data_IF_408212466442
#
_entry.id   IF_408212466442
#
_cell.length_a   1.000
_cell.length_b   1.000
_cell.length_c   1.000
_cell.angle_alpha   90.00
_cell.angle_beta   90.00
_cell.angle_gamma   90.00
#
_symmetry.space_group_name_H-M   'P 1'
#
loop_
_entity.id
_entity.type
_entity.pdbx_description
1 polymer ?
#
# COMPACT_ATOMS: atom_id res chain seq x y z
N UNK A 1 42.11 -67.43 16.99
CA UNK A 1 41.50 -65.61 17.24
C UNK A 1 41.58 -65.14 16.19
N UNK A 2 40.52 -64.90 15.35
CA UNK A 2 40.86 -63.56 14.25
C UNK A 2 40.52 -62.07 14.79
N UNK A 3 41.81 -61.62 14.57
CA UNK A 3 41.76 -59.99 15.25
C UNK A 3 41.48 -59.18 13.72
N UNK A 4 40.50 -59.03 13.45
CA UNK A 4 39.81 -58.48 12.29
C UNK A 4 39.59 -56.65 12.51
N UNK A 5 40.99 -56.23 12.07
CA UNK A 5 41.55 -54.61 11.94
C UNK A 5 40.73 -54.21 11.30
N UNK A 6 40.16 -53.12 11.40
CA UNK A 6 39.43 -51.95 11.10
C UNK A 6 40.39 -51.39 10.79
N UNK A 7 40.36 -51.06 8.81
CA UNK A 7 40.99 -50.16 8.14
C UNK A 7 40.40 -48.89 7.76
N UNK A 8 40.28 -47.96 8.67
CA UNK A 8 39.60 -46.94 8.70
C UNK A 8 39.70 -46.04 7.23
N UNK A 9 38.49 -46.14 5.82
CA UNK A 9 39.08 -45.41 5.27
C UNK A 9 38.59 -44.03 4.62
N UNK A 10 40.08 -43.34 4.08
CA UNK A 10 40.51 -41.93 3.75
C UNK A 10 39.17 -41.02 3.31
N UNK A 11 38.25 -42.18 2.55
CA UNK A 11 37.11 -41.68 1.56
C UNK A 11 36.15 -41.27 2.94
N UNK A 12 36.19 -41.48 3.99
CA UNK A 12 35.38 -41.61 4.74
C UNK A 12 35.13 -39.92 5.34
N UNK A 13 36.49 -39.44 5.61
CA UNK A 13 37.13 -38.21 6.03
C UNK A 13 36.42 -37.03 5.05
N UNK A 14 35.83 -37.57 3.86
CA UNK A 14 35.28 -36.41 3.07
C UNK A 14 33.94 -36.16 3.10
N UNK A 15 33.10 -37.35 3.27
CA UNK A 15 31.79 -37.76 3.43
C UNK A 15 31.25 -36.33 4.03
N UNK A 16 31.81 -35.98 5.16
CA UNK A 16 31.09 -34.37 5.92
C UNK A 16 31.42 -33.37 4.87
N UNK A 17 32.34 -32.93 4.82
CA UNK A 17 32.51 -32.04 4.16
C UNK A 17 31.67 -31.83 2.54
N UNK A 18 31.57 -33.17 1.97
CA UNK A 18 31.01 -33.30 0.49
C UNK A 18 29.13 -32.68 0.86
N UNK A 19 28.69 -33.42 1.76
CA UNK A 19 27.50 -32.99 2.66
C UNK A 19 27.55 -31.91 2.95
N UNK A 20 28.10 -31.22 3.62
CA UNK A 20 28.35 -29.78 3.77
C UNK A 20 28.22 -29.25 2.64
N UNK A 21 28.72 -29.63 1.56
CA UNK A 21 28.83 -28.31 0.26
C UNK A 21 27.32 -28.65 -0.72
N UNK A 22 26.49 -29.85 -0.79
CA UNK A 22 25.68 -29.70 -0.69
C UNK A 22 24.29 -29.27 -0.58
N UNK A 23 24.47 -29.08 0.86
CA UNK A 23 23.48 -28.27 1.62
C UNK A 23 23.97 -26.85 1.02
N UNK A 24 24.93 -26.53 1.79
CA UNK A 24 24.89 -25.09 0.99
C UNK A 24 25.00 -24.94 -0.10
N UNK A 25 25.27 -25.82 -1.29
CA UNK A 25 24.85 -25.36 -2.52
C UNK A 25 22.71 -25.01 -2.77
N UNK A 26 22.51 -26.11 -1.94
CA UNK A 26 20.49 -25.98 -2.14
C UNK A 26 20.57 -24.58 -1.48
N UNK A 27 21.17 -24.16 0.27
CA UNK A 27 20.71 -23.29 0.50
C UNK A 27 21.01 -21.84 -0.36
N UNK A 28 22.10 -22.02 -0.94
CA UNK A 28 22.44 -20.96 -1.84
C UNK A 28 21.31 -20.60 -3.01
N UNK A 29 21.21 -21.94 -3.52
CA UNK A 29 19.85 -22.07 -4.82
C UNK A 29 18.37 -21.32 -4.48
N UNK A 30 18.18 -21.57 -3.25
CA UNK A 30 16.98 -21.22 -2.61
C UNK A 30 17.44 -19.65 -2.55
N UNK A 31 17.86 -19.32 -1.58
CA UNK A 31 18.34 -17.89 -1.20
C UNK A 31 18.49 -16.99 -2.32
N UNK A 32 19.00 -17.12 -3.69
CA UNK A 32 18.68 -16.84 -5.08
C UNK A 32 17.19 -16.69 -5.66
N UNK A 33 16.80 -18.08 -5.49
CA UNK A 33 15.52 -18.19 -6.65
C UNK A 33 14.22 -18.49 -5.52
N UNK A 34 14.55 -18.31 -4.47
CA UNK A 34 13.38 -18.76 -3.52
C UNK A 34 12.50 -17.09 -3.38
N UNK A 35 11.09 -17.65 -3.28
CA UNK A 35 10.14 -16.64 -3.03
C UNK A 35 10.91 -15.18 -1.63
N UNK A 36 11.00 -15.85 -0.52
CA UNK A 36 11.64 -14.87 0.36
C UNK A 36 13.15 -14.85 0.17
N UNK A 37 13.74 -15.23 -1.19
CA UNK A 37 15.11 -15.08 -1.47
C UNK A 37 15.48 -13.31 -1.19
N UNK A 38 16.69 -13.41 -2.13
CA UNK A 38 17.20 -11.68 -2.07
C UNK A 38 16.17 -10.69 -2.75
N UNK A 39 15.96 -11.04 -4.06
CA UNK A 39 14.94 -10.67 -4.98
C UNK A 39 13.41 -10.35 -4.18
N UNK A 40 13.25 -11.37 -3.84
CA UNK A 40 11.99 -11.85 -3.34
C UNK A 40 11.81 -10.82 -1.93
N UNK A 41 12.80 -10.15 -1.40
CA UNK A 41 12.41 -8.98 -0.13
C UNK A 41 12.45 -7.53 -1.08
N UNK A 42 13.00 -7.38 -2.16
CA UNK A 42 12.83 -6.21 -3.11
C UNK A 42 11.79 -6.25 -3.42
N UNK A 43 11.28 -7.36 -3.57
CA UNK A 43 9.50 -7.12 -4.59
C UNK A 43 8.50 -6.81 -3.50
N UNK A 44 8.67 -7.75 -2.36
CA UNK A 44 8.36 -7.35 -1.00
C UNK A 44 8.15 -5.97 -0.50
N UNK A 45 9.18 -5.66 0.04
CA UNK A 45 9.04 -4.00 -0.02
C UNK A 45 8.71 -2.78 -0.62
N UNK A 46 8.91 -3.16 -2.27
CA UNK A 46 8.51 -2.60 -2.88
C UNK A 46 6.71 -2.30 -3.39
N UNK A 47 6.32 -3.44 -2.96
CA UNK A 47 4.54 -3.80 -2.55
C UNK A 47 4.65 -2.93 -1.44
N UNK A 48 4.91 -3.23 -0.25
CA UNK A 48 4.52 -2.44 1.02
C UNK A 48 4.56 -0.70 0.90
N UNK A 49 5.90 -0.25 0.13
CA UNK A 49 5.75 0.76 -0.31
C UNK A 49 4.75 1.11 -0.77
N UNK A 50 4.42 0.79 -1.66
CA UNK A 50 2.79 1.13 -2.88
C UNK A 50 1.81 1.26 -1.94
N UNK A 51 1.62 0.17 -1.24
CA UNK A 51 0.41 0.03 -0.40
C UNK A 51 0.30 0.52 0.90
N UNK A 52 1.54 1.18 1.21
CA UNK A 52 1.28 2.55 2.56
C UNK A 52 1.04 3.80 1.91
N UNK A 53 1.67 3.92 0.48
CA UNK A 53 1.16 5.18 -0.19
C UNK A 53 -0.12 5.04 -0.70
N UNK A 54 -0.62 4.11 -1.01
CA UNK A 54 -2.31 4.16 -0.69
C UNK A 54 -3.19 4.35 0.47
N UNK A 55 -2.35 3.43 0.94
CA UNK A 55 -3.26 3.88 2.44
C UNK A 55 -2.73 5.16 3.07
N UNK A 56 -2.04 6.30 2.60
CA UNK A 56 -1.55 7.19 3.10
C UNK A 56 -2.97 8.40 2.12
N UNK A 57 -3.02 8.09 1.07
CA UNK A 57 -3.58 8.54 0.17
C UNK A 57 -5.84 8.64 0.45
N UNK A 58 -5.81 7.07 1.17
CA UNK A 58 -7.20 6.80 1.57
C UNK A 58 -7.29 7.56 2.71
N UNK A 59 -6.61 7.65 3.89
CA UNK A 59 -6.83 7.61 5.13
C UNK A 59 -7.14 9.48 4.72
N UNK A 60 -6.08 10.16 3.96
CA UNK A 60 -6.29 12.14 3.57
C UNK A 60 -7.77 11.84 3.44
N UNK A 61 -8.22 11.04 2.08
CA UNK A 61 -9.36 10.83 1.78
C UNK A 61 -11.02 10.89 3.17
N UNK A 62 -10.33 9.86 3.93
CA UNK A 62 -11.35 9.81 5.16
C UNK A 62 -11.48 10.87 5.72
N UNK A 63 -10.76 11.23 6.46
CA UNK A 63 -10.73 12.56 7.27
C UNK A 63 -11.45 13.87 6.77
N UNK A 64 -11.18 14.41 5.19
CA UNK A 64 -11.97 15.06 4.58
C UNK A 64 -13.31 14.88 4.19
N UNK A 65 -13.55 13.25 4.51
CA UNK A 65 -14.98 12.96 4.38
C UNK A 65 -15.88 13.11 5.55
N UNK A 66 -14.95 12.68 6.70
CA UNK A 66 -15.15 13.02 8.15
C UNK A 66 -15.85 14.26 8.88
N UNK A 67 -14.69 15.28 8.00
CA UNK A 67 -14.62 16.66 8.53
C UNK A 67 -16.46 17.16 7.89
N UNK A 68 -16.83 16.89 6.63
CA UNK A 68 -17.59 16.66 6.16
C UNK A 68 -19.02 16.79 6.62
N UNK A 69 -18.70 15.45 7.06
CA UNK A 69 -20.11 14.56 7.53
C UNK A 69 -19.94 15.08 9.16
N UNK A 70 -19.19 15.42 9.29
CA UNK A 70 -19.15 16.07 11.03
C UNK A 70 -20.00 17.55 10.78
N UNK A 71 -19.48 18.30 9.76
CA UNK A 71 -20.27 19.87 9.73
C UNK A 71 -21.51 19.52 9.39
N UNK A 72 -22.37 18.65 8.56
CA UNK A 72 -23.12 18.21 8.31
C UNK A 72 -24.15 17.74 9.35
N UNK A 73 -23.62 16.44 10.45
CA UNK A 73 -23.99 16.33 11.69
C UNK A 73 -23.28 16.89 13.00
N UNK A 74 -23.63 18.00 13.00
CA UNK A 74 -23.73 18.89 14.55
C UNK A 74 -25.15 18.75 14.89
N UNK A 75 -25.74 19.46 15.93
CA UNK A 75 -26.62 19.71 16.68
C UNK A 75 -27.50 20.91 16.13
N UNK A 76 -26.76 21.71 15.59
CA UNK A 76 -27.70 22.88 14.07
C UNK A 76 -26.40 22.25 12.77
N UNK A 77 -26.91 22.14 12.01
CA UNK A 77 -26.95 21.86 10.93
C UNK A 77 -26.25 23.41 10.44
N UNK A 78 -25.27 23.38 9.90
CA UNK A 78 -24.78 24.81 9.93
C UNK A 78 -25.98 25.63 9.12
N UNK A 79 -26.19 26.61 9.52
CA UNK A 79 -27.34 27.33 8.79
C UNK A 79 -27.63 28.15 7.25
N UNK A 80 -25.91 28.11 7.33
CA UNK A 80 -25.48 29.18 5.74
C UNK A 80 -25.49 27.72 4.71
N UNK A 81 -24.75 26.48 5.41
CA UNK A 81 -24.69 26.10 4.20
C UNK A 81 -26.17 25.69 4.08
N UNK A 82 -26.98 25.18 4.81
CA UNK A 82 -28.25 24.67 4.33
C UNK A 82 -28.72 25.54 4.01
N UNK A 83 -28.77 26.79 3.97
CA UNK A 83 -29.60 27.76 2.83
C UNK A 83 -28.82 28.03 1.60
N UNK A 84 -27.43 27.81 1.29
CA UNK A 84 -26.17 27.75 0.15
C UNK A 84 -27.49 26.58 -0.43
N UNK A 85 -27.30 25.82 -0.03
CA UNK A 85 -27.45 24.19 -0.40
C UNK A 85 -29.62 24.22 -1.01
N UNK A 86 -30.14 24.23 -0.21
CA UNK A 86 -31.75 25.31 -0.38
C UNK A 86 -31.31 25.88 -1.63
N UNK A 87 -30.92 27.22 -1.62
CA UNK A 87 -30.72 28.16 -2.72
C UNK A 87 -30.31 27.51 -3.97
N UNK A 88 -29.37 26.74 -4.39
CA UNK A 88 -29.14 26.15 -5.48
C UNK A 88 -29.62 24.88 -5.56
N UNK A 89 -30.44 24.20 -4.69
CA UNK A 89 -31.30 23.23 -5.40
C UNK A 89 -32.82 24.18 -5.89
N UNK A 90 -33.23 25.13 -4.91
CA UNK A 90 -34.51 25.58 -5.42
C UNK A 90 -34.02 26.33 -6.28
N UNK A 91 -32.98 26.97 -7.00
CA UNK A 91 -32.54 28.34 -7.60
C UNK A 91 -33.29 29.49 -7.32
N UNK A 92 -33.28 29.90 -5.79
CA UNK A 92 -33.93 31.11 -4.95
C UNK A 92 -32.41 32.00 -4.26
N UNK A 93 -32.90 33.39 -4.47
CA UNK A 93 -31.98 34.29 -4.34
C UNK A 93 -32.38 35.10 -3.30
N UNK A 94 -31.47 36.11 -2.16
CA UNK A 94 -32.38 36.50 -1.33
C UNK A 94 -32.82 37.63 -1.91
N UNK A 95 -33.61 38.94 -1.44
CA UNK A 95 -34.48 39.98 -1.99
C UNK A 95 -33.06 40.99 -2.09
N UNK A 96 -32.27 40.84 -1.25
CA UNK A 96 -30.99 42.03 -1.00
C UNK A 96 -29.70 41.50 -1.97
N UNK A 97 -29.55 40.57 -2.92
CA UNK A 97 -28.45 39.81 -2.98
C UNK A 97 -28.29 40.21 -4.98
N UNK A 98 -27.38 40.61 -5.43
CA UNK A 98 -27.14 40.74 -6.86
C UNK A 98 -26.73 39.63 -7.58
N UNK A 99 -27.78 39.33 -8.61
CA UNK A 99 -27.34 38.24 -9.19
C UNK A 99 -26.39 38.95 -10.57
N UNK A 100 -25.26 38.38 -10.85
CA UNK A 100 -24.15 38.85 -11.95
C UNK A 100 -24.47 37.61 -12.92
N UNK A 101 -25.16 38.17 -14.38
CA UNK A 101 -24.99 37.20 -14.71
C UNK A 101 -24.03 37.39 -16.22
N UNK A 102 -23.46 36.68 -16.28
CA UNK A 102 -21.87 36.15 -17.03
C UNK A 102 -22.19 35.91 -18.40
N UNK A 103 -21.91 36.73 -19.60
CA UNK A 103 -22.21 36.39 -20.84
C UNK A 103 -21.11 35.08 -21.44
N UNK A 104 -21.92 34.63 -22.13
CA UNK A 104 -21.14 33.10 -22.71
C UNK A 104 -20.03 33.12 -23.51
N UNK A 105 -18.94 33.04 -22.73
CA UNK A 105 -17.95 33.31 -23.63
C UNK A 105 -17.86 31.94 -24.26
N UNK A 106 -17.65 31.93 -25.62
CA UNK A 106 -17.62 31.30 -26.99
C UNK A 106 -16.37 30.80 -26.90
N UNK A 107 -15.81 29.99 -27.07
CA UNK A 107 -14.08 29.28 -27.10
C UNK A 107 -13.96 29.87 -28.50
N UNK A 108 -12.98 30.50 -28.72
CA UNK A 108 -12.49 31.40 -29.89
C UNK A 108 -11.90 29.64 -30.43
N UNK A 109 -12.14 29.32 -31.70
CA UNK A 109 -11.53 28.51 -32.72
C UNK A 109 -10.01 29.19 -32.95
#
# INVERSE_FOLDING_TARGET
>A
MATRQYRPSRLRRFVLPAVTALFLGYFAYHAFHGEYGIAGRALLESRASQLNGELIRLAEERDHLELRVRLLRGPAIDQDLADERAREALNVVHPYELVVLRPRVEPRM
#
